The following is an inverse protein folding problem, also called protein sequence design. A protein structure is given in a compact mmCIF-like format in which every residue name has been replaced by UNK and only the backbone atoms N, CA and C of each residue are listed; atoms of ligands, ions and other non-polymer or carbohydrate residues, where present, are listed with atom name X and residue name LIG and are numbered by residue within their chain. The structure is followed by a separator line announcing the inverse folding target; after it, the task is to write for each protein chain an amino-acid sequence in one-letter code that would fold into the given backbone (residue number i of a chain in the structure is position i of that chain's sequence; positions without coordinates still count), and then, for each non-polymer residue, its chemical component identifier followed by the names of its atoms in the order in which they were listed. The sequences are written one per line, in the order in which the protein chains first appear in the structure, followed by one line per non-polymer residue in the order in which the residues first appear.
data_IF_993408656054
#
_entry.id   IF_993408656054
#
_cell.length_a   1.000
_cell.length_b   1.000
_cell.length_c   1.000
_cell.angle_alpha   90.00
_cell.angle_beta   90.00
_cell.angle_gamma   90.00
#
_symmetry.space_group_name_H-M   'P 1'
#
loop_
_entity.id
_entity.type
_entity.pdbx_description
1 polymer ?
#
# COMPACT_ATOMS: atom_id res chain seq x y z
N UNK A 1 -0.23 -15.47 7.35
CA UNK A 1 1.00 -14.81 6.97
C UNK A 1 2.29 -14.85 7.81
N UNK A 2 3.18 -15.76 7.53
CA UNK A 2 4.65 -16.00 7.83
C UNK A 2 5.54 -14.98 7.76
N UNK A 3 5.51 -14.16 8.35
CA UNK A 3 6.52 -12.74 8.20
C UNK A 3 7.68 -13.58 8.51
N UNK A 4 8.73 -13.75 7.65
CA UNK A 4 10.26 -13.95 7.66
C UNK A 4 10.82 -14.34 8.72
N UNK A 5 12.00 -15.01 9.03
CA UNK A 5 12.67 -15.04 10.20
C UNK A 5 12.47 -13.84 11.08
N UNK A 6 12.71 -13.62 12.43
CA UNK A 6 13.19 -12.49 13.61
C UNK A 6 13.90 -12.02 13.57
N UNK A 7 15.12 -11.89 12.68
CA UNK A 7 16.02 -11.19 12.42
C UNK A 7 15.61 -10.43 11.37
N UNK A 8 15.23 -10.95 10.03
CA UNK A 8 14.87 -10.34 9.19
C UNK A 8 14.01 -8.92 9.42
N UNK A 9 12.73 -9.20 10.25
CA UNK A 9 11.45 -8.19 10.86
C UNK A 9 12.42 -7.29 11.52
N UNK A 10 13.28 -7.73 12.84
CA UNK A 10 14.41 -7.05 13.31
C UNK A 10 14.70 -6.04 12.22
N UNK A 11 15.72 -6.25 11.78
CA UNK A 11 16.52 -5.57 10.80
C UNK A 11 15.67 -4.52 10.25
N UNK A 12 14.66 -4.78 9.72
CA UNK A 12 13.88 -3.80 8.74
C UNK A 12 13.08 -2.99 9.69
N UNK A 13 12.82 -3.77 10.90
CA UNK A 13 12.14 -2.12 11.83
C UNK A 13 13.50 -1.39 12.11
N UNK A 14 14.46 -1.91 12.47
CA UNK A 14 15.91 -0.74 12.70
C UNK A 14 16.17 0.59 11.87
N UNK A 15 15.91 -0.59 10.50
CA UNK A 15 16.23 0.47 8.97
C UNK A 15 15.22 1.70 8.77
N UNK A 16 13.85 0.87 8.92
CA UNK A 16 12.99 1.56 8.56
C UNK A 16 12.81 3.12 9.89
N UNK A 17 13.30 2.75 11.21
CA UNK A 17 13.47 3.42 12.51
C UNK A 17 14.44 4.93 11.91
N UNK A 18 16.16 4.25 11.68
CA UNK A 18 17.03 4.68 11.45
C UNK A 18 16.47 5.81 10.41
N UNK A 19 15.85 5.43 9.24
CA UNK A 19 15.29 6.03 7.90
C UNK A 19 14.56 7.42 8.82
N UNK A 20 14.15 7.29 9.77
CA UNK A 20 13.20 8.87 10.06
C UNK A 20 11.40 8.01 9.84
N UNK A 21 11.26 6.67 9.18
CA UNK A 21 10.25 6.43 8.90
C UNK A 21 8.83 5.94 9.42
N UNK A 22 9.62 5.32 10.60
CA UNK A 22 8.35 5.05 11.90
C UNK A 22 9.24 5.12 13.35
N UNK A 23 8.45 5.50 14.07
CA UNK A 23 8.98 5.27 15.40
C UNK A 23 8.85 4.30 16.38
N UNK A 24 7.31 2.99 15.89
CA UNK A 24 7.52 1.88 16.30
C UNK A 24 8.25 1.01 16.38
N UNK A 25 8.86 -0.43 17.06
CA UNK A 25 9.31 -1.39 16.77
C UNK A 25 8.38 -2.62 16.87
N UNK A 26 8.23 -3.40 16.11
CA UNK A 26 7.58 -4.77 16.16
C UNK A 26 8.21 -6.05 16.44
N UNK A 27 7.53 -5.82 17.74
CA UNK A 27 8.51 -7.34 18.21
C UNK A 27 7.50 -8.60 17.98
N UNK A 28 7.83 -9.29 16.99
CA UNK A 28 7.35 -10.94 16.42
C UNK A 28 7.26 -11.33 17.59
N UNK A 29 7.81 -11.67 18.36
CA UNK A 29 7.76 -12.65 19.43
C UNK A 29 6.30 -12.44 20.61
N UNK A 30 6.12 -11.41 20.69
CA UNK A 30 5.27 -10.65 21.78
C UNK A 30 4.09 -10.45 20.94
N UNK A 31 4.56 -10.35 19.41
CA UNK A 31 3.54 -9.40 18.99
C UNK A 31 2.93 -8.62 19.33
N UNK A 32 3.57 -7.35 19.73
CA UNK A 32 3.62 -6.13 20.35
C UNK A 32 3.83 -4.97 19.82
N UNK A 33 3.69 -4.04 19.32
CA UNK A 33 4.25 -2.57 18.84
C UNK A 33 4.71 -2.07 20.07
N UNK A 34 6.05 -1.61 20.14
CA UNK A 34 6.42 -0.97 21.59
C UNK A 34 7.26 0.55 20.49
N UNK A 35 7.00 1.55 20.85
CA UNK A 35 7.64 2.69 20.92
C UNK A 35 8.39 3.14 22.11
N UNK A 36 9.51 3.39 22.17
CA UNK A 36 10.85 3.99 23.03
C UNK A 36 11.26 5.35 22.62
N UNK A 37 11.38 5.99 23.29
CA UNK A 37 11.72 7.90 23.47
C UNK A 37 12.60 7.62 22.33
N UNK A 38 13.85 6.58 22.39
CA UNK A 38 15.19 7.27 21.98
C UNK A 38 14.67 6.25 20.04
N UNK A 39 13.57 5.81 20.01
CA UNK A 39 13.27 5.35 18.61
C UNK A 39 12.66 6.77 18.00
N UNK A 40 11.55 7.62 18.56
CA UNK A 40 11.14 8.40 18.29
C UNK A 40 12.40 10.02 18.32
N UNK A 41 13.25 9.82 18.85
CA UNK A 41 14.41 10.98 18.95
C UNK A 41 14.91 10.81 17.62
N UNK A 42 15.61 9.46 17.37
CA UNK A 42 16.00 8.78 15.96
C UNK A 42 15.69 9.57 15.08
N UNK A 43 14.31 9.53 15.04
CA UNK A 43 12.90 9.37 13.70
C UNK A 43 12.88 10.33 13.30
N UNK A 44 12.74 11.27 14.61
CA UNK A 44 12.96 13.12 14.80
C UNK A 44 14.21 13.82 14.09
N UNK A 45 15.15 13.30 14.44
CA UNK A 45 16.60 13.52 14.32
C UNK A 45 16.90 13.32 12.32
N UNK A 46 16.69 12.04 11.74
CA UNK A 46 16.65 12.09 10.15
C UNK A 46 15.48 12.42 9.93
N UNK A 47 14.20 12.94 10.52
CA UNK A 47 13.37 13.58 9.33
C UNK A 47 13.88 14.94 9.38
N UNK A 48 14.55 15.84 10.36
CA UNK A 48 15.37 17.19 10.80
C UNK A 48 16.31 17.22 9.25
N UNK A 49 17.31 15.84 9.87
CA UNK A 49 18.49 15.74 8.93
C UNK A 49 17.56 16.00 6.94
N UNK A 50 16.67 15.33 6.89
CA UNK A 50 16.40 15.06 5.71
C UNK A 50 15.73 16.41 5.00
N UNK A 51 14.63 17.15 6.02
CA UNK A 51 13.97 18.84 6.05
C UNK A 51 15.57 19.40 5.62
N UNK A 52 16.38 19.75 6.26
CA UNK A 52 17.85 20.49 6.07
C UNK A 52 18.41 20.17 4.60
N UNK A 53 18.23 19.03 4.48
CA UNK A 53 19.11 18.66 3.32
C UNK A 53 18.30 18.59 1.60
N UNK A 54 16.53 18.91 1.87
CA UNK A 54 15.86 18.73 0.90
C UNK A 54 16.44 19.91 -0.01
N UNK A 55 16.90 21.60 0.46
CA UNK A 55 17.53 21.97 -0.57
C UNK A 55 18.53 22.24 -1.17
N UNK A 56 19.48 21.27 -0.54
CA UNK A 56 21.08 20.57 -0.94
C UNK A 56 20.79 19.93 -2.27
N UNK A 57 19.72 19.30 -1.87
CA UNK A 57 19.37 17.65 -3.02
C UNK A 57 18.91 18.80 -4.17
N UNK A 58 17.59 19.54 -4.13
CA UNK A 58 16.88 20.16 -5.14
C UNK A 58 17.88 21.01 -5.83
N UNK A 59 18.80 21.76 -5.32
CA UNK A 59 20.04 22.69 -5.89
C UNK A 59 20.91 21.75 -6.53
N UNK A 60 21.55 20.86 -6.45
CA UNK A 60 22.30 19.55 -6.66
C UNK A 60 21.86 18.97 -7.79
N UNK A 61 20.32 18.43 -7.78
CA UNK A 61 19.79 17.94 -8.86
C UNK A 61 19.53 19.03 -10.21
N UNK A 62 19.30 20.38 -9.96
CA UNK A 62 19.21 21.54 -10.84
C UNK A 62 20.05 21.70 -11.63
N UNK A 63 21.46 21.74 -10.58
CA UNK A 63 22.82 21.76 -11.34
C UNK A 63 22.94 20.71 -12.36
N UNK A 64 23.34 19.32 -11.58
CA UNK A 64 23.44 18.08 -12.66
C UNK A 64 22.43 18.00 -14.06
N UNK A 65 21.24 18.14 -13.90
CA UNK A 65 20.16 18.78 -14.87
C UNK A 65 20.72 19.80 -16.10
N UNK A 66 21.34 20.99 -15.60
CA UNK A 66 21.40 21.87 -16.38
C UNK A 66 22.64 21.84 -16.92
N UNK A 67 23.86 20.65 -16.57
CA UNK A 67 24.84 20.53 -17.41
C UNK A 67 24.59 19.26 -18.14
N UNK A 68 23.74 18.85 -17.85
CA UNK A 68 23.49 17.87 -19.31
C UNK A 68 22.80 18.21 -20.54
N UNK A 69 21.40 19.17 -19.93
CA UNK A 69 20.51 19.20 -20.98
C UNK A 69 20.83 20.25 -21.81
N UNK A 70 20.66 20.62 -23.31
CA UNK A 70 20.91 21.07 -24.14
C UNK A 70 19.71 22.20 -24.15
N UNK A 71 18.18 21.53 -23.71
CA UNK A 71 17.10 21.94 -24.01
C UNK A 71 16.43 22.55 -22.72
N UNK A 72 15.92 23.59 -22.99
CA UNK A 72 15.50 24.64 -21.63
C UNK A 72 14.00 23.70 -21.11
N UNK A 73 13.18 22.80 -21.77
CA UNK A 73 12.20 22.63 -21.44
C UNK A 73 12.42 21.88 -21.02
N UNK A 74 13.79 20.79 -20.86
CA UNK A 74 13.80 19.77 -20.19
C UNK A 74 14.20 19.93 -19.07
N UNK A 75 14.82 21.10 -18.66
CA UNK A 75 15.48 21.69 -17.08
C UNK A 75 13.90 22.17 -16.17
N UNK A 76 13.33 22.38 -17.15
CA UNK A 76 11.77 23.64 -16.26
C UNK A 76 10.80 22.37 -16.03
N UNK A 77 10.99 20.85 -16.86
CA UNK A 77 9.78 19.86 -15.96
C UNK A 77 10.88 19.06 -15.02
N UNK A 78 12.30 19.02 -15.08
CA UNK A 78 13.50 18.50 -13.85
C UNK A 78 12.81 19.84 -12.97
N UNK A 79 13.08 20.74 -13.14
CA UNK A 79 12.56 21.54 -12.13
C UNK A 79 11.63 21.58 -11.00
N UNK A 80 10.21 21.63 -12.34
CA UNK A 80 8.91 21.50 -11.40
C UNK A 80 8.72 19.85 -10.89
N UNK A 81 9.07 19.03 -10.96
CA UNK A 81 9.77 17.32 -11.08
C UNK A 81 9.67 17.12 -9.04
N UNK A 82 11.21 17.88 -9.66
CA UNK A 82 11.55 18.48 -7.86
C UNK A 82 10.79 18.93 -6.93
N UNK A 83 10.55 20.33 -7.13
CA UNK A 83 9.78 21.26 -6.62
C UNK A 83 8.31 20.11 -5.85
N UNK A 84 7.70 19.35 -6.29
CA UNK A 84 6.75 18.57 -6.20
C UNK A 84 6.97 17.21 -5.57
N UNK A 85 8.19 16.76 -5.92
CA UNK A 85 8.89 15.71 -4.89
C UNK A 85 9.37 16.23 -3.56
N UNK A 86 9.85 17.63 -3.79
CA UNK A 86 10.34 18.38 -2.15
C UNK A 86 9.48 18.68 -1.48
N UNK A 87 7.95 18.84 -2.01
CA UNK A 87 6.73 19.33 -1.17
C UNK A 87 6.23 17.82 -0.69
N UNK A 88 5.88 16.78 -1.80
CA UNK A 88 5.38 15.58 -1.18
C UNK A 88 6.02 14.95 0.00
N UNK A 89 7.54 14.95 -0.04
CA UNK A 89 8.84 14.68 1.14
C UNK A 89 8.22 15.15 2.43
N UNK A 90 8.18 16.68 1.80
CA UNK A 90 7.88 17.85 2.97
C UNK A 90 6.27 17.17 3.89
N UNK A 91 5.47 17.10 3.12
CA UNK A 91 4.36 16.63 3.45
C UNK A 91 4.34 15.91 4.54
N UNK A 92 4.51 14.25 3.86
CA UNK A 92 4.71 12.98 4.40
C UNK A 92 5.49 13.30 5.57
N UNK A 93 6.77 13.67 5.49
CA UNK A 93 7.79 13.90 7.07
C UNK A 93 7.00 14.95 8.17
N UNK A 94 6.15 15.62 7.49
CA UNK A 94 4.95 16.62 8.84
C UNK A 94 4.32 16.21 9.29
N UNK A 95 3.67 15.13 8.66
CA UNK A 95 2.21 14.25 8.69
C UNK A 95 2.44 12.99 9.34
N UNK A 96 3.72 12.44 9.62
CA UNK A 96 4.28 11.32 10.45
C UNK A 96 4.06 10.55 11.40
N UNK A 97 3.97 11.81 12.43
CA UNK A 97 3.32 11.58 13.84
C UNK A 97 2.32 10.64 14.05
N UNK A 98 1.14 11.81 13.27
CA UNK A 98 -0.32 11.14 12.71
C UNK A 98 -0.28 9.95 12.19
N UNK A 99 0.12 9.93 11.45
CA UNK A 99 0.49 8.29 9.99
C UNK A 99 0.74 7.19 10.74
N UNK A 100 1.62 7.58 12.02
CA UNK A 100 2.42 6.12 12.84
C UNK A 100 0.99 6.22 14.04
N UNK A 101 0.74 6.87 14.48
CA UNK A 101 -0.58 6.53 15.42
C UNK A 101 -1.81 5.83 15.06
N UNK A 102 -2.18 6.85 13.53
CA UNK A 102 -3.33 6.03 12.69
C UNK A 102 -2.65 4.14 12.33
N UNK A 103 -1.55 3.82 11.89
CA UNK A 103 -1.12 2.75 11.59
C UNK A 103 -0.96 1.72 12.67
N UNK A 104 -1.00 2.39 13.78
CA UNK A 104 -0.92 1.45 14.98
C UNK A 104 -2.31 1.27 15.43
N UNK A 105 -2.99 1.94 15.47
CA UNK A 105 -4.83 1.91 15.88
C UNK A 105 -4.97 1.17 14.98
N UNK A 106 -5.01 1.49 13.75
CA UNK A 106 -5.54 0.01 12.06
C UNK A 106 -5.28 -1.10 12.46
N UNK A 107 -3.79 -0.90 12.76
CA UNK A 107 -3.06 -2.29 13.19
C UNK A 107 -3.56 -2.88 13.96
N UNK A 108 -3.51 -2.44 15.01
CA UNK A 108 -4.42 -3.29 16.41
C UNK A 108 -5.80 -3.88 16.44
N UNK A 109 -6.70 -2.50 15.71
CA UNK A 109 -7.84 -3.14 15.48
C UNK A 109 -8.21 -4.20 14.01
N UNK A 110 -7.36 -3.70 13.53
CA UNK A 110 -7.19 -5.27 12.09
C UNK A 110 -7.23 -6.46 12.76
N UNK A 111 -5.66 -6.38 13.83
CA UNK A 111 -5.44 -7.81 14.40
C UNK A 111 -6.47 -8.92 15.23
N UNK A 112 -7.31 -7.55 16.07
CA UNK A 112 -8.73 -7.63 16.86
C UNK A 112 -9.72 -8.39 16.44
N UNK A 113 -9.68 -7.71 15.18
CA UNK A 113 -10.70 -8.55 14.20
C UNK A 113 -10.56 -9.70 13.71
N UNK A 114 -9.03 -9.36 13.22
CA UNK A 114 -8.84 -11.21 12.94
C UNK A 114 -8.54 -12.58 14.05
N UNK A 115 -8.69 -12.25 14.59
CA UNK A 115 -8.40 -13.61 16.30
C UNK A 115 -10.19 -13.37 16.71
N UNK A 116 -11.12 -12.29 16.57
CA UNK A 116 -12.50 -12.56 16.94
C UNK A 116 -13.38 -13.33 15.74
N UNK A 117 -12.70 -12.79 14.27
CA UNK A 117 -13.84 -13.84 13.41
C UNK A 117 -13.24 -14.22 11.99
N UNK A 118 -12.03 -13.70 11.88
CA UNK A 118 -11.09 -14.04 10.61
C UNK A 118 -10.37 -15.27 10.54
N UNK A 119 -10.03 -15.29 12.05
CA UNK A 119 -9.32 -16.68 12.26
C UNK A 119 -9.78 -18.13 12.05
N UNK A 120 -11.47 -17.88 12.28
CA UNK A 120 -12.52 -19.50 11.98
C UNK A 120 -12.88 -19.63 10.68
N UNK A 121 -12.24 -18.54 9.94
CA UNK A 121 -12.71 -18.70 8.31
C UNK A 121 -11.41 -19.70 7.83
N UNK A 122 -11.99 -20.46 7.03
CA UNK A 122 -11.21 -21.84 6.53
C UNK A 122 -10.15 -21.06 5.34
N UNK A 123 -8.69 -21.42 5.40
CA UNK A 123 -7.33 -20.91 4.39
C UNK A 123 -8.46 -21.56 2.72
N UNK A 124 -8.06 -20.45 1.92
CA UNK A 124 -8.91 -20.44 0.67
C UNK A 124 -7.68 -20.73 -0.28
N UNK A 125 -6.48 -21.57 -0.83
CA UNK A 125 -5.56 -21.46 -1.49
C UNK A 125 -5.35 -20.54 -2.84
N UNK A 126 -6.80 -20.28 -3.67
CA UNK A 126 -6.54 -19.66 -4.81
C UNK A 126 -6.55 -17.77 -4.38
N UNK A 127 -7.05 -17.68 -3.29
CA UNK A 127 -7.05 -16.71 -2.65
C UNK A 127 -5.46 -16.41 -2.37
N UNK A 128 -5.15 -17.02 -1.28
CA UNK A 128 -3.51 -17.15 -0.81
C UNK A 128 -2.76 -16.79 -1.90
N UNK A 129 -3.14 -17.85 -3.09
CA UNK A 129 -2.17 -17.71 -3.85
C UNK A 129 -2.10 -15.84 -4.82
N UNK A 130 -3.27 -15.95 -5.52
CA UNK A 130 -3.33 -14.41 -5.90
C UNK A 130 -2.70 -13.05 -4.90
N UNK A 131 -3.38 -13.44 -3.79
CA UNK A 131 -3.16 -12.21 -2.81
C UNK A 131 -1.17 -12.04 -2.84
N UNK A 132 -1.03 -13.26 -2.74
CA UNK A 132 0.35 -13.27 -2.10
C UNK A 132 1.27 -12.68 -3.34
N UNK A 133 1.08 -13.04 -4.90
CA UNK A 133 1.63 -12.90 -5.72
C UNK A 133 2.19 -11.11 -5.76
N UNK A 134 0.42 -10.11 -5.83
CA UNK A 134 0.34 -9.14 -5.43
C UNK A 134 1.05 -8.54 -4.92
N UNK A 135 1.11 -8.88 -3.64
CA UNK A 135 2.15 -8.44 -2.55
C UNK A 135 3.65 -8.48 -2.86
N UNK A 136 4.34 -9.61 -3.37
CA UNK A 136 5.60 -9.76 -3.60
C UNK A 136 6.05 -8.87 -4.59
N UNK A 137 5.12 -8.58 -6.31
CA UNK A 137 5.00 -8.13 -7.73
C UNK A 137 5.35 -6.62 -7.00
N UNK A 138 4.22 -6.34 -5.95
CA UNK A 138 4.75 -4.76 -5.22
C UNK A 138 6.19 -4.83 -4.97
N UNK A 139 6.34 -5.29 -3.74
CA UNK A 139 7.72 -5.57 -2.91
C UNK A 139 8.70 -5.56 -4.10
N UNK A 140 8.81 -6.49 -5.14
CA UNK A 140 9.88 -6.40 -5.90
C UNK A 140 10.04 -5.29 -6.86
N UNK A 141 9.09 -4.70 -7.14
CA UNK A 141 8.57 -3.79 -8.03
C UNK A 141 9.07 -2.39 -7.46
N UNK A 142 9.02 -2.24 -5.81
CA UNK A 142 9.81 -1.23 -4.79
C UNK A 142 11.00 -0.80 -5.13
N UNK A 143 11.45 -2.58 -4.46
CA UNK A 143 13.32 -3.03 -4.51
C UNK A 143 13.93 -2.32 -5.64
N UNK A 144 13.10 -2.52 -7.38
CA UNK A 144 13.49 -2.37 -8.42
C UNK A 144 13.84 -0.45 -8.54
N UNK A 145 12.59 0.27 -8.31
CA UNK A 145 13.04 1.43 -7.86
C UNK A 145 14.11 2.23 -7.11
N UNK A 146 13.87 1.56 -5.79
CA UNK A 146 15.09 1.85 -5.32
C UNK A 146 16.88 1.97 -5.94
N UNK A 147 16.61 1.14 -6.05
CA UNK A 147 17.99 0.20 -6.86
C UNK A 147 18.32 1.24 -8.34
N UNK A 148 16.82 1.48 -8.83
CA UNK A 148 17.10 1.72 -10.33
C UNK A 148 17.49 3.43 -9.94
N UNK A 149 17.11 3.98 -9.40
CA UNK A 149 17.23 5.14 -8.59
C UNK A 149 19.01 5.50 -8.57
N UNK A 150 19.14 4.73 -7.74
CA UNK A 150 20.83 4.58 -7.22
C UNK A 150 21.64 4.42 -8.32
N UNK A 151 21.26 3.42 -9.27
CA UNK A 151 21.54 3.72 -10.99
C UNK A 151 22.32 4.47 -11.46
N UNK A 152 20.90 5.43 -11.79
CA UNK A 152 20.59 6.60 -12.23
C UNK A 152 21.52 7.78 -12.04
N UNK A 153 21.66 7.74 -10.46
CA UNK A 153 22.45 8.60 -10.02
C UNK A 153 23.86 8.51 -9.96
N UNK A 154 24.08 7.63 -9.97
CA UNK A 154 25.71 6.95 -10.15
C UNK A 154 26.06 7.22 -11.70
N UNK A 155 25.08 7.20 -12.60
CA UNK A 155 25.22 7.45 -14.01
C UNK A 155 25.29 8.57 -14.60
N UNK A 156 25.45 9.48 -13.68
CA UNK A 156 25.74 10.93 -14.18
C UNK A 156 27.09 11.17 -14.38
N UNK A 157 27.57 11.50 -15.46
CA UNK A 157 28.67 12.29 -16.61
C UNK A 157 30.10 12.30 -15.93
N UNK A 158 29.65 12.92 -14.04
CA UNK A 158 30.60 13.31 -13.62
C UNK A 158 30.38 12.59 -12.04
N UNK A 159 30.25 11.58 -11.86
CA UNK A 159 30.36 11.00 -10.57
C UNK A 159 31.58 10.61 -10.04
N UNK A 160 32.52 11.60 -9.35
CA UNK A 160 33.48 11.25 -8.42
C UNK A 160 33.06 10.89 -6.85
N UNK A 161 33.81 10.11 -6.88
CA UNK A 161 33.69 8.99 -5.35
C UNK A 161 34.17 10.46 -4.19
N UNK A 162 33.46 11.48 -4.10
CA UNK A 162 33.39 12.43 -3.15
C UNK A 162 32.58 12.50 -1.78
N UNK A 163 32.83 13.03 -0.82
CA UNK A 163 32.21 12.86 0.44
C UNK A 163 30.96 13.74 0.22
N UNK A 164 30.53 14.42 -0.81
CA UNK A 164 29.86 15.16 -1.26
C UNK A 164 28.66 14.23 -1.93
N UNK A 165 29.59 13.88 -3.25
CA UNK A 165 28.38 13.07 -3.59
C UNK A 165 27.73 12.14 -2.80
N UNK A 166 28.40 11.16 -2.26
CA UNK A 166 27.98 10.17 -1.48
C UNK A 166 26.77 10.28 -0.40
N UNK A 167 27.05 11.81 -0.23
CA UNK A 167 26.38 12.52 0.69
C UNK A 167 24.88 12.60 0.11
N UNK A 168 24.65 12.97 -1.33
CA UNK A 168 23.72 13.56 -2.29
C UNK A 168 23.52 11.86 -2.37
N UNK A 169 23.70 11.21 -2.91
CA UNK A 169 23.13 10.25 -3.27
C UNK A 169 22.75 9.14 -1.83
N UNK A 170 23.26 9.39 -0.64
CA UNK A 170 22.56 8.39 0.56
C UNK A 170 20.92 9.56 0.78
N UNK A 171 21.30 10.98 0.21
CA UNK A 171 19.72 11.89 0.48
C UNK A 171 19.09 11.54 -0.21
N UNK A 172 19.34 11.29 -2.00
CA UNK A 172 18.40 10.69 -2.77
C UNK A 172 17.86 9.43 -2.57
N UNK A 173 18.28 8.55 -2.42
CA UNK A 173 17.84 7.38 -1.09
C UNK A 173 16.72 7.44 -0.91
N UNK A 174 17.70 8.14 0.28
CA UNK A 174 16.68 8.38 1.72
C UNK A 174 15.19 9.29 1.26
N UNK A 175 14.53 10.37 0.51
CA UNK A 175 13.96 11.06 -0.12
C UNK A 175 12.79 9.76 -1.32
N UNK A 176 13.53 9.19 -1.39
CA UNK A 176 13.09 8.28 -2.48
C UNK A 176 12.52 7.12 -1.66
N UNK A 177 13.00 6.22 -0.75
CA UNK A 177 13.02 5.68 0.66
C UNK A 177 11.23 5.68 0.86
N UNK A 178 11.59 6.95 1.27
CA UNK A 178 10.07 7.61 2.16
C UNK A 178 8.91 8.03 1.14
N UNK A 179 9.52 8.02 0.39
CA UNK A 179 7.96 8.26 -0.95
C UNK A 179 7.80 7.00 -1.06
N UNK A 180 8.40 5.65 -1.72
CA UNK A 180 8.23 4.73 -1.79
C UNK A 180 7.39 3.60 -0.79
N UNK A 181 8.04 4.02 0.28
CA UNK A 181 7.34 3.11 1.82
C UNK A 181 6.38 3.74 2.03
N UNK A 182 5.90 4.96 1.92
CA UNK A 182 4.81 5.90 2.22
C UNK A 182 3.83 5.03 1.63
N UNK A 183 3.59 4.76 0.04
CA UNK A 183 2.52 4.25 -0.72
C UNK A 183 2.46 2.80 -1.00
N UNK A 184 4.18 2.29 -0.27
CA UNK A 184 4.22 0.79 0.11
C UNK A 184 2.98 0.87 1.75
N UNK A 185 2.87 1.13 2.35
CA UNK A 185 2.69 0.99 3.24
C UNK A 185 0.95 1.21 3.13
N UNK A 186 0.54 2.11 2.61
CA UNK A 186 -0.93 2.60 2.03
C UNK A 186 -1.73 1.28 1.60
N UNK A 187 -0.86 0.81 0.33
CA UNK A 187 -0.86 -0.43 -0.30
C UNK A 187 -1.04 -1.55 0.22
N UNK A 188 -0.23 -1.89 1.22
CA UNK A 188 -0.24 -3.06 2.31
C UNK A 188 -1.27 -3.12 3.50
N UNK A 189 -1.56 -1.95 4.08
CA UNK A 189 -3.29 -2.19 4.40
C UNK A 189 -4.01 -2.16 3.94
N UNK A 190 -4.06 -2.08 2.69
CA UNK A 190 -5.42 -2.12 2.12
C UNK A 190 -5.25 -3.32 1.48
N UNK A 191 -4.19 -3.99 0.98
CA UNK A 191 -3.84 -5.19 0.82
C UNK A 191 -4.67 -6.03 1.70
N UNK A 192 -4.16 -5.95 3.31
CA UNK A 192 -4.69 -6.87 3.80
C UNK A 192 -6.18 -6.68 4.55
N UNK A 193 -7.07 -5.56 4.23
CA UNK A 193 -8.39 -5.85 4.10
C UNK A 193 -8.71 -6.09 2.93
N UNK A 194 -8.62 -6.33 1.58
CA UNK A 194 -9.27 -6.47 0.74
C UNK A 194 -8.61 -8.10 1.11
N UNK A 195 -7.83 -8.28 1.17
CA UNK A 195 -7.50 -10.03 1.66
C UNK A 195 -8.40 -10.67 3.00
N UNK A 196 -8.63 -9.61 3.49
CA UNK A 196 -9.79 -9.85 4.52
C UNK A 196 -11.19 -10.11 3.98
N UNK A 197 -11.53 -9.22 3.32
CA UNK A 197 -12.86 -8.84 2.12
C UNK A 197 -13.07 -9.70 1.74
N UNK A 198 -12.47 -10.58 0.84
CA UNK A 198 -12.51 -11.64 0.21
C UNK A 198 -12.39 -12.86 0.57
N UNK A 199 -11.68 -13.36 2.01
CA UNK A 199 -12.65 -14.19 2.89
C UNK A 199 -13.87 -13.95 3.62
N UNK A 200 -14.28 -13.39 3.74
CA UNK A 200 -15.77 -12.71 4.07
C UNK A 200 -16.77 -12.74 2.94
N UNK A 201 -16.38 -12.46 1.83
CA UNK A 201 -17.21 -12.62 0.35
C UNK A 201 -17.27 -14.16 -0.15
N UNK A 202 -15.85 -14.80 -0.11
CA UNK A 202 -16.12 -16.31 -0.11
C UNK A 202 -16.94 -16.92 0.85
N UNK A 203 -17.08 -16.49 2.78
CA UNK A 203 -17.81 -17.63 3.50
C UNK A 203 -19.17 -17.01 2.94
N UNK A 204 -19.63 -15.35 2.94
CA UNK A 204 -20.77 -15.48 2.23
C UNK A 204 -21.69 -16.21 1.49
N UNK A 205 -20.91 -16.45 0.18
CA UNK A 205 -21.28 -17.32 -0.68
C UNK A 205 -21.48 -18.74 0.05
N UNK A 206 -20.84 -19.34 0.44
CA UNK A 206 -21.22 -20.55 1.02
C UNK A 206 -22.35 -20.58 2.29
N UNK A 207 -22.60 -19.54 3.08
CA UNK A 207 -24.01 -19.24 3.79
C UNK A 207 -24.92 -19.56 2.78
N UNK A 208 -24.61 -18.71 2.05
CA UNK A 208 -25.53 -18.54 1.17
C UNK A 208 -26.20 -20.15 0.34
N UNK A 209 -25.11 -20.83 -0.42
CA UNK A 209 -25.57 -21.87 -0.82
C UNK A 209 -26.08 -23.09 0.55
N UNK A 210 -25.35 -23.04 1.88
CA UNK A 210 -25.72 -23.85 2.71
C UNK A 210 -27.31 -23.23 3.33
N UNK A 211 -28.03 -22.53 3.25
CA UNK A 211 -29.12 -21.48 3.35
C UNK A 211 -30.40 -22.24 2.35
N UNK A 212 -29.71 -22.32 1.04
CA UNK A 212 -30.56 -22.59 0.29
C UNK A 212 -31.05 -24.03 0.65
N UNK A 213 -29.70 -24.82 0.47
CA UNK A 213 -30.08 -26.18 0.78
C UNK A 213 -31.33 -26.58 1.96
N UNK A 214 -30.70 -25.62 3.01
CA UNK A 214 -31.57 -26.09 3.79
C UNK A 214 -32.89 -25.72 4.13
N UNK A 215 -33.33 -24.45 3.49
CA UNK A 215 -34.61 -24.50 2.96
C UNK A 215 -35.10 -25.39 2.31
N UNK A 216 -34.88 -25.70 1.04
CA UNK A 216 -34.90 -26.87 0.30
C UNK A 216 -35.05 -28.26 1.06
N UNK A 217 -34.34 -28.41 2.06
CA UNK A 217 -34.40 -29.77 2.78
C UNK A 217 -35.78 -29.65 4.07
N UNK A 218 -36.02 -28.26 4.44
CA UNK A 218 -36.63 -27.96 6.03
C UNK A 218 -35.82 -28.05 6.90
N UNK A 219 -34.43 -28.18 6.96
CA UNK A 219 -33.30 -27.98 8.40
C UNK A 219 -33.81 -26.46 8.94
N UNK A 220 -35.04 -26.64 10.25
CA UNK A 220 -34.81 -24.89 10.77
C UNK A 220 -34.00 -24.93 12.00
N UNK A 221 -33.32 -26.11 12.29
CA UNK A 221 -32.51 -25.71 13.56
C UNK A 221 -30.90 -24.95 12.89
N UNK A 222 -31.01 -25.42 11.29
CA UNK A 222 -29.63 -25.15 10.78
C UNK A 222 -29.71 -23.65 10.30
N UNK A 223 -31.12 -23.12 10.08
CA UNK A 223 -31.26 -21.70 9.81
C UNK A 223 -30.76 -20.88 11.06
N UNK A 224 -31.20 -21.51 12.16
CA UNK A 224 -31.36 -20.61 13.07
C UNK A 224 -29.37 -20.54 13.39
N UNK A 225 -28.79 -21.63 13.33
CA UNK A 225 -27.25 -21.31 13.21
C UNK A 225 -26.60 -20.57 12.36
N UNK A 226 -27.12 -20.54 11.43
CA UNK A 226 -26.57 -20.15 10.13
C UNK A 226 -27.24 -18.48 10.68
N UNK A 227 -28.18 -18.31 10.76
CA UNK A 227 -28.47 -16.78 11.38
C UNK A 227 -27.49 -15.67 12.13
N UNK A 228 -26.87 -16.99 13.12
CA UNK A 228 -25.89 -16.33 13.67
C UNK A 228 -24.44 -16.16 13.22
N UNK A 229 -24.07 -16.78 12.55
CA UNK A 229 -23.06 -16.88 11.41
C UNK A 229 -23.14 -15.79 10.69
N UNK A 230 -23.74 -15.41 10.13
CA UNK A 230 -24.58 -14.28 9.31
C UNK A 230 -24.29 -13.16 9.56
N UNK A 231 -24.76 -12.88 11.22
CA UNK A 231 -24.34 -11.71 11.98
C UNK A 231 -23.11 -10.97 12.35
N UNK A 232 -22.59 -12.51 12.85
CA UNK A 232 -20.44 -12.24 12.69
C UNK A 232 -20.01 -11.76 11.05
N UNK A 233 -20.15 -12.41 10.29
CA UNK A 233 -19.50 -11.68 9.11
C UNK A 233 -20.19 -10.55 8.40
N UNK A 234 -21.31 -10.33 8.74
CA UNK A 234 -21.75 -8.36 8.54
C UNK A 234 -20.43 -7.80 9.89
N UNK A 235 -20.80 -7.95 10.99
CA UNK A 235 -19.80 -7.70 11.81
C UNK A 235 -18.84 -7.20 11.29
N UNK A 236 -18.00 -8.20 10.99
CA UNK A 236 -16.44 -8.65 10.19
C UNK A 236 -16.40 -7.79 9.03
N UNK A 237 -17.37 -7.73 8.17
CA UNK A 237 -17.55 -6.35 6.94
C UNK A 237 -17.65 -5.36 7.17
N UNK A 238 -18.54 -5.20 8.20
CA UNK A 238 -19.16 -3.20 9.04
C UNK A 238 -17.46 -3.16 9.44
N UNK A 239 -16.59 -3.58 10.60
CA UNK A 239 -15.41 -3.51 11.02
C UNK A 239 -14.35 -3.45 9.88
N UNK A 240 -14.39 -3.93 8.77
CA UNK A 240 -12.78 -3.90 7.35
C UNK A 240 -13.43 -2.62 7.05
N UNK A 241 -14.91 -2.31 6.53
CA UNK A 241 -15.20 -1.09 5.97
C UNK A 241 -14.74 -0.10 6.77
N UNK A 242 -14.97 0.28 8.09
CA UNK A 242 -14.68 1.20 9.08
C UNK A 242 -13.07 1.07 8.95
N UNK A 243 -12.04 0.11 8.96
CA UNK A 243 -10.90 0.49 8.65
C UNK A 243 -10.37 0.53 7.48
N UNK A 244 -11.44 0.51 6.38
CA UNK A 244 -10.53 0.89 4.92
C UNK A 244 -10.89 2.63 4.77
N UNK A 245 -12.11 2.81 5.77
CA UNK A 245 -12.19 4.96 5.58
C UNK A 245 -11.45 5.20 6.14
N UNK A 246 -10.95 4.27 7.68
CA UNK A 246 -10.09 5.43 8.28
C UNK A 246 -8.58 5.44 7.79
N UNK A 247 -8.40 4.58 7.36
CA UNK A 247 -7.08 4.00 6.10
C UNK A 247 -7.16 5.51 5.15
N UNK A 248 -7.77 5.30 3.76
CA UNK A 248 -8.46 6.52 3.16
C UNK A 248 -8.23 7.89 3.32
N UNK A 249 -9.05 8.00 4.53
CA UNK A 249 -9.15 9.61 5.63
C UNK A 249 -7.69 9.96 5.95
N UNK A 250 -6.62 9.32 6.30
CA UNK A 250 -5.79 9.77 6.64
C UNK A 250 -4.63 9.31 5.87
N UNK A 251 -4.82 8.11 5.10
CA UNK A 251 -3.77 8.15 3.74
C UNK A 251 -4.09 8.88 2.32
N UNK A 252 -5.40 9.34 1.88
CA UNK A 252 -5.69 9.98 0.54
C UNK A 252 -4.90 11.05 0.27
N UNK A 253 -4.41 12.12 0.85
CA UNK A 253 -3.89 12.95 0.74
C UNK A 253 -2.32 12.58 0.41
N UNK A 254 -1.38 11.87 1.37
CA UNK A 254 -0.05 11.57 1.23
C UNK A 254 0.11 11.13 -0.30
N UNK A 255 -1.00 9.74 -0.36
CA UNK A 255 -1.05 9.21 -1.80
C UNK A 255 -1.54 9.32 -2.79
N UNK A 256 -2.35 10.79 -2.47
CA UNK A 256 -2.37 11.77 -3.92
C UNK A 256 -0.88 12.46 -3.79
N UNK A 257 -0.38 13.16 -2.93
CA UNK A 257 1.05 13.81 -3.23
C UNK A 257 2.15 13.03 -3.99
N UNK A 258 2.01 11.51 -3.54
CA UNK A 258 2.93 10.74 -3.55
C UNK A 258 2.75 10.26 -5.49
N UNK A 259 1.38 9.95 -5.83
CA UNK A 259 0.77 9.95 -7.04
C UNK A 259 1.06 10.86 -8.14
N UNK A 260 1.48 12.44 -7.33
CA UNK A 260 1.65 13.50 -8.37
C UNK A 260 2.91 13.34 -8.32
N UNK A 261 3.57 13.18 -7.73
CA UNK A 261 4.99 13.21 -7.81
C UNK A 261 5.54 11.51 -8.68
N UNK A 262 4.56 11.05 -8.51
CA UNK A 262 5.01 9.88 -9.62
C UNK A 262 4.55 10.12 -11.57
N UNK A 263 3.72 10.76 -11.48
CA UNK A 263 3.11 11.44 -12.51
C UNK A 263 3.97 12.08 -13.19
N UNK A 264 4.36 13.45 -12.27
CA UNK A 264 5.36 14.13 -12.83
C UNK A 264 6.73 13.42 -13.64
N UNK A 265 7.43 12.64 -12.03
CA UNK A 265 8.33 11.52 -12.95
C UNK A 265 7.85 10.56 -14.28
N UNK A 266 7.10 9.88 -14.20
CA UNK A 266 6.63 9.67 -15.74
C UNK A 266 6.96 10.64 -16.68
N UNK A 267 6.10 11.30 -17.01
CA UNK A 267 6.12 12.77 -17.97
C UNK A 267 7.58 13.14 -18.00
N UNK A 268 8.39 13.58 -17.05
CA UNK A 268 10.10 13.50 -17.01
C UNK A 268 10.64 12.35 -18.09
N UNK A 269 10.80 10.94 -17.41
CA UNK A 269 11.00 10.35 -18.40
C UNK A 269 10.38 10.24 -19.26
N UNK A 270 9.42 9.97 -19.85
CA UNK A 270 8.64 10.32 -21.26
C UNK A 270 9.44 11.39 -22.63
N UNK A 271 9.36 12.26 -21.44
CA UNK A 271 10.27 13.73 -22.62
C UNK A 271 11.83 13.54 -22.29
N UNK A 272 12.56 13.13 -21.56
CA UNK A 272 13.68 12.31 -21.58
C UNK A 272 13.77 11.32 -22.60
N UNK A 273 13.12 10.17 -22.97
CA UNK A 273 13.10 8.86 -23.55
C UNK A 273 12.88 9.44 -25.15
N UNK A 274 11.85 10.05 -25.01
CA UNK A 274 12.33 11.09 -26.72
C UNK A 274 12.98 11.60 -27.34
N UNK A 275 13.66 12.59 -26.03
CA UNK A 275 14.68 12.88 -26.92
C UNK A 275 15.90 12.45 -26.73
N UNK A 276 16.06 11.64 -25.88
CA UNK A 276 17.32 10.43 -25.98
C UNK A 276 17.07 9.52 -27.35
N UNK A 277 15.89 8.76 -27.37
CA UNK A 277 15.94 8.14 -28.76
C UNK A 277 15.95 9.07 -30.20
N UNK A 278 15.89 10.11 -30.15
CA UNK A 278 16.28 11.31 -31.55
C UNK A 278 17.04 11.88 -31.59
N UNK A 279 18.33 11.41 -30.46
CA UNK A 279 19.35 12.19 -30.18
C UNK A 279 20.85 11.22 -30.72
N UNK A 280 21.31 11.28 -31.30
CA UNK A 280 22.77 10.50 -31.72
C UNK A 280 23.86 10.11 -31.03
N UNK A 281 23.60 11.33 -29.95
CA UNK A 281 24.90 11.67 -28.46
C UNK A 281 24.34 10.72 -27.73
N UNK A 282 23.32 10.08 -27.51
CA UNK A 282 23.07 9.68 -25.94
C UNK A 282 23.32 8.37 -26.01
N UNK A 283 23.72 8.11 -24.89
CA UNK A 283 24.17 6.32 -24.85
C UNK A 283 23.45 6.02 -24.68
N UNK A 284 23.96 4.21 -25.30
CA UNK A 284 22.61 3.52 -25.36
C UNK A 284 22.20 2.50 -23.66
N UNK A 285 23.03 3.00 -22.54
CA UNK A 285 22.55 2.33 -21.51
C UNK A 285 21.89 3.67 -21.01
N UNK A 286 21.79 4.43 -20.93
CA UNK A 286 20.96 5.45 -20.68
C UNK A 286 19.64 5.37 -20.76
N UNK A 287 19.55 5.08 -22.37
CA UNK A 287 18.11 4.18 -22.56
C UNK A 287 17.52 2.99 -22.27
N UNK A 288 18.03 2.42 -21.91
CA UNK A 288 17.67 0.76 -21.38
C UNK A 288 17.44 0.91 -19.94
N UNK A 289 18.60 1.77 -19.25
CA UNK A 289 17.91 1.91 -17.82
C UNK A 289 16.67 3.43 -17.54
N UNK A 290 16.44 4.13 -18.64
CA UNK A 290 15.36 4.93 -18.28
C UNK A 290 14.28 4.01 -18.63
N UNK A 291 14.43 3.14 -19.48
CA UNK A 291 13.31 2.61 -20.31
C UNK A 291 12.59 1.64 -18.81
N UNK A 292 13.39 1.06 -18.55
CA UNK A 292 13.25 0.17 -16.95
C UNK A 292 12.59 1.19 -16.07
N UNK A 293 13.38 2.01 -15.72
CA UNK A 293 12.56 3.11 -14.52
C UNK A 293 11.42 3.25 -14.88
N UNK A 294 11.19 3.66 -16.58
CA UNK A 294 9.64 4.00 -16.81
C UNK A 294 8.76 2.99 -16.43
N UNK A 295 8.67 1.45 -17.37
CA UNK A 295 8.04 0.12 -16.85
C UNK A 295 8.16 -0.01 -15.32
N UNK A 296 9.10 0.33 -14.75
CA UNK A 296 8.81 0.07 -13.25
C UNK A 296 7.77 0.92 -12.55
N UNK A 297 7.79 2.31 -12.35
CA UNK A 297 6.91 3.41 -12.52
C UNK A 297 5.81 2.97 -13.05
N UNK A 298 5.39 2.79 -13.91
CA UNK A 298 4.35 2.40 -14.74
C UNK A 298 3.29 1.53 -14.06
N UNK A 299 4.14 0.03 -13.85
CA UNK A 299 3.88 -0.84 -13.35
C UNK A 299 3.80 -0.43 -11.21
N UNK A 300 4.43 -0.17 -11.30
CA UNK A 300 3.83 0.58 -9.70
C UNK A 300 2.63 0.77 -9.54
N UNK A 301 2.57 2.37 -10.36
CA UNK A 301 0.86 2.94 -10.12
C UNK A 301 -0.25 1.95 -10.56
N UNK A 302 0.35 1.02 -11.83
CA UNK A 302 -0.66 0.11 -11.60
C UNK A 302 -0.78 -1.19 -10.45
N UNK A 303 -0.05 -1.11 -10.08
CA UNK A 303 -0.28 -2.39 -9.11
C UNK A 303 -1.63 -1.71 -7.92
N UNK A 304 -1.40 -0.27 -7.32
CA UNK A 304 -2.06 0.48 -6.59
C UNK A 304 -3.52 1.12 -7.16
N UNK A 305 -3.57 1.32 -8.19
CA UNK A 305 -5.03 1.27 -9.39
C UNK A 305 -5.61 -0.37 -8.86
N UNK A 306 -4.82 -1.23 -9.53
CA UNK A 306 -5.25 -2.55 -9.14
C UNK A 306 -6.14 -2.64 -8.05
N UNK A 307 -5.09 -2.79 -6.77
CA UNK A 307 -5.35 -2.71 -5.25
C UNK A 307 -6.76 -1.95 -5.12
N UNK A 308 -6.56 -0.84 -5.28
CA UNK A 308 -7.68 0.05 -4.98
C UNK A 308 -9.40 -1.06 -5.94
N UNK A 309 -9.30 -0.88 -7.01
CA UNK A 309 -10.31 -1.83 -8.13
C UNK A 309 -10.80 -3.12 -7.42
N UNK A 310 -9.56 -3.98 -7.05
CA UNK A 310 -9.87 -5.39 -6.44
C UNK A 310 -10.71 -5.09 -5.26
N UNK A 311 -10.51 -4.08 -4.39
CA UNK A 311 -10.74 -3.71 -2.98
C UNK A 311 -12.43 -3.12 -3.24
N UNK A 312 -12.46 -2.29 -4.14
CA UNK A 312 -13.36 -1.66 -4.02
C UNK A 312 -15.17 -3.10 -5.17
N UNK A 313 -14.38 -3.25 -5.67
CA UNK A 313 -14.89 -5.01 -6.42
C UNK A 313 -15.36 -5.68 -5.53
N UNK A 314 -14.59 -6.53 -4.68
CA UNK A 314 -14.57 -7.23 -3.73
C UNK A 314 -15.59 -6.54 -2.27
N UNK A 315 -15.90 -5.23 -2.11
CA UNK A 315 -16.40 -4.69 -0.80
C UNK A 315 -17.91 -4.87 -1.79
N UNK A 316 -18.39 -4.20 -2.90
CA UNK A 316 -19.78 -4.19 -3.54
C UNK A 316 -20.35 -5.13 -3.50
N UNK A 317 -19.26 -6.44 -3.67
CA UNK A 317 -19.61 -7.95 -4.14
C UNK A 317 -19.91 -8.67 -2.62
N UNK A 318 -19.60 -8.19 -1.65
CA UNK A 318 -20.06 -8.55 -0.20
C UNK A 318 -21.58 -7.76 -0.10
N UNK A 319 -21.42 -6.67 -0.64
CA UNK A 319 -23.18 -6.11 -0.05
C UNK A 319 -23.66 -6.72 -0.76
N UNK A 320 -24.11 -6.79 -1.93
CA UNK A 320 -24.83 -7.63 -2.98
C UNK A 320 -24.77 -9.00 -2.66
N UNK A 321 -24.37 -9.47 -1.75
CA UNK A 321 -24.52 -11.28 -1.52
C UNK A 321 -24.96 -10.87 -0.44
N UNK A 322 -24.68 -10.06 0.60
CA UNK A 322 -25.30 -10.06 2.29
C UNK A 322 -27.15 -9.58 1.75
N UNK A 323 -27.27 -8.65 0.71
CA UNK A 323 -28.81 -8.41 0.42
C UNK A 323 -29.55 -9.45 0.14
N UNK A 324 -28.90 -10.63 -0.84
CA UNK A 324 -29.54 -11.58 -0.99
C UNK A 324 -29.77 -12.83 0.19
N UNK A 325 -28.82 -12.47 1.09
CA UNK A 325 -29.23 -13.11 2.37
C UNK A 325 -30.29 -12.80 3.02
N UNK A 326 -30.52 -11.49 3.02
CA UNK A 326 -31.71 -10.83 3.97
C UNK A 326 -32.68 -11.29 3.28
N UNK A 327 -32.82 -10.81 1.67
CA UNK A 327 -34.08 -11.22 0.70
C UNK A 327 -34.65 -12.94 1.12
N UNK A 328 -33.63 -13.70 1.01
CA UNK A 328 -34.01 -15.06 1.12
C UNK A 328 -34.23 -15.25 2.80
N UNK A 329 -34.10 -14.65 3.91
CA UNK A 329 -34.31 -14.59 5.18
C UNK A 329 -35.59 -14.41 5.67
N UNK A 330 -35.80 -13.47 4.94
CA UNK A 330 -38.02 -12.46 4.34
C UNK A 330 -38.80 -13.39 4.21
N UNK A 331 -38.20 -14.24 3.24
CA UNK A 331 -39.21 -15.12 2.39
C UNK A 331 -39.31 -16.41 3.20
N UNK A 332 -38.20 -17.19 3.98
CA UNK A 332 -38.24 -17.98 4.64
C UNK A 332 -39.28 -17.56 6.06
N UNK A 333 -38.93 -16.18 6.35
CA UNK A 333 -39.91 -16.23 7.50
C UNK A 333 -41.95 -16.08 6.94
N UNK A 334 -42.14 -15.41 5.75
CA UNK A 334 -43.12 -15.38 4.82
C UNK A 334 -43.68 -16.58 4.69
N UNK A 335 -42.39 -17.87 4.27
CA UNK A 335 -43.08 -19.14 4.50
C UNK A 335 -43.68 -19.80 5.48
N UNK A 336 -42.71 -19.36 6.61
CA UNK A 336 -43.32 -19.88 7.90
C UNK A 336 -44.76 -19.65 8.30
N UNK A 337 -45.08 -17.93 8.55
CA UNK A 337 -45.60 -17.66 8.84
C UNK A 337 -47.34 -18.45 7.62
N UNK A 338 -47.18 -18.09 6.79
CA UNK A 338 -47.97 -18.98 5.51
C UNK A 338 -48.44 -20.63 5.88
N UNK A 339 -47.17 -21.86 6.66
CA UNK A 339 -47.24 -23.04 7.16
C UNK A 339 -48.09 -22.92 8.59
N UNK A 340 -47.90 -22.08 9.04
CA UNK A 340 -48.61 -22.14 9.88
C UNK A 340 -50.01 -21.78 10.40
N UNK A 341 -50.50 -20.82 9.60
CA UNK A 341 -51.80 -20.30 8.99
C UNK A 341 -52.31 -21.41 8.43
N UNK A 342 -52.04 -22.09 7.67
CA UNK A 342 -52.60 -23.50 7.15
C UNK A 342 -52.69 -24.68 7.91
N UNK A 343 -52.06 -24.54 9.12
CA UNK A 343 -51.87 -26.06 9.95
C UNK A 343 -52.80 -25.67 11.34
N UNK A 344 -54.15 -24.32 11.17
CA UNK A 344 -54.69 -24.05 12.41
C UNK A 344 -56.00 -24.41 11.20
#
# INVERSE_FOLDING_TARGET
MIMHKPWYQRLYNYATIALGMTSFNYNATSDTYKQQLWMQALALVANLWTILSLPFIFWNAMKRSSTIQWNPMMTNIDYITNIIRSLAVLYIILKRPKIDLVNYEVFCKYRRLRKTYLALLPRVAFIERRMNRLICAKYINVSILVIITAVIFLQGSEFEWTWSNYYFLLMVLQTTTILRLTIFNFFWFLWSICHSLKYVQWHIRHLLQETSDSVRHGKRWRLNMLAGDVHRILEAHWQLSELAWVLMRNYGFLALAVFLDEITSLERQLYCGIIFTFDHRAELHLLVVGTIYFFAMVFNIYLDFLMCDITVKTYYACINQLDSISAMNVQCKALEETAEQNAK
#
